data_IF_068891117411
#
_entry.id   IF_068891117411
#
_cell.length_a   1.000
_cell.length_b   1.000
_cell.length_c   1.000
_cell.angle_alpha   90.00
_cell.angle_beta   90.00
_cell.angle_gamma   90.00
#
_symmetry.space_group_name_H-M   'P 1'
#
loop_
_entity.id
_entity.type
_entity.pdbx_description
1 polymer ?
#
# COMPACT_ATOMS: atom_id res chain seq x y z
N UNK A 1 -10.48 -23.96 -11.65
CA UNK A 1 -10.10 -23.65 -12.90
C UNK A 1 -9.31 -22.21 -12.58
N UNK A 2 -7.92 -21.95 -12.49
CA UNK A 2 -7.39 -21.03 -13.04
C UNK A 2 -7.22 -20.16 -14.31
N UNK A 3 -7.44 -18.87 -14.25
CA UNK A 3 -7.93 -18.23 -15.72
C UNK A 3 -6.37 -16.90 -15.17
N UNK A 4 -5.66 -17.54 -15.88
CA UNK A 4 -4.23 -16.12 -16.49
C UNK A 4 -4.84 -15.72 -17.78
N UNK A 5 -4.93 -14.09 -17.44
CA UNK A 5 -5.17 -13.11 -18.45
C UNK A 5 -3.65 -12.18 -18.42
N UNK A 6 -2.82 -12.91 -19.52
CA UNK A 6 -1.48 -12.33 -19.25
C UNK A 6 -1.84 -11.75 -20.64
N UNK A 7 -0.94 -9.96 -20.98
CA UNK A 7 -0.56 -9.63 -21.94
C UNK A 7 0.94 -9.79 -22.10
N UNK A 8 1.18 -10.48 -22.94
CA UNK A 8 2.71 -11.32 -23.28
C UNK A 8 3.10 -10.04 -24.05
N UNK A 9 4.15 -9.10 -23.58
CA UNK A 9 4.74 -8.17 -24.38
C UNK A 9 6.20 -9.73 -24.75
N UNK A 10 6.21 -10.09 -25.91
CA UNK A 10 7.61 -10.61 -25.81
C UNK A 10 9.39 -10.25 -26.19
N UNK A 11 9.72 -10.55 -25.26
CA UNK A 11 11.17 -10.00 -25.28
C UNK A 11 11.95 -10.36 -26.17
N UNK A 12 12.42 -8.95 -26.91
CA UNK A 12 13.76 -9.91 -27.91
C UNK A 12 14.76 -10.02 -26.75
N UNK A 13 15.03 -11.86 -28.38
CA UNK A 13 15.96 -12.86 -27.45
C UNK A 13 17.41 -11.02 -27.54
N UNK A 14 17.90 -11.17 -26.37
CA UNK A 14 19.01 -10.50 -26.20
C UNK A 14 20.48 -11.24 -26.21
N UNK A 15 21.00 -11.09 -27.79
CA UNK A 15 22.65 -11.16 -28.13
C UNK A 15 23.73 -11.33 -26.91
N UNK A 16 24.35 -11.68 -26.73
CA UNK A 16 25.56 -11.84 -25.81
C UNK A 16 26.20 -10.88 -25.94
N UNK A 17 26.52 -9.60 -25.20
CA UNK A 17 27.32 -8.57 -25.77
C UNK A 17 28.18 -8.84 -24.43
N UNK A 18 29.69 -9.00 -25.04
CA UNK A 18 31.03 -9.18 -23.93
C UNK A 18 30.66 -7.98 -22.58
N UNK A 19 30.91 -8.13 -21.39
CA UNK A 19 31.06 -7.65 -20.01
C UNK A 19 31.84 -5.91 -20.53
N UNK A 20 31.31 -4.90 -20.78
CA UNK A 20 32.12 -3.47 -20.87
C UNK A 20 32.12 -3.58 -19.11
N UNK A 21 33.31 -2.90 -18.67
CA UNK A 21 33.31 -2.24 -17.38
C UNK A 21 32.52 -1.36 -17.06
N UNK A 22 31.01 -1.08 -16.59
CA UNK A 22 30.36 -0.15 -16.29
C UNK A 22 30.92 0.43 -15.07
N UNK A 23 31.44 1.56 -15.54
CA UNK A 23 31.28 2.66 -14.29
C UNK A 23 30.07 2.95 -13.66
N UNK A 24 30.35 3.35 -12.50
CA UNK A 24 29.08 3.65 -11.50
C UNK A 24 28.52 4.56 -12.00
N UNK A 25 27.61 5.06 -13.10
CA UNK A 25 27.03 6.22 -13.12
C UNK A 25 26.19 6.76 -11.51
N UNK A 26 27.10 7.87 -11.20
CA UNK A 26 26.79 8.58 -10.21
C UNK A 26 25.04 8.80 -10.03
N UNK A 27 24.10 8.38 -9.49
CA UNK A 27 23.13 9.29 -9.27
C UNK A 27 22.47 11.20 -10.00
N UNK A 28 22.10 10.78 -10.90
CA UNK A 28 22.09 12.15 -11.79
C UNK A 28 21.16 12.89 -10.52
N UNK A 29 21.46 13.77 -10.04
CA UNK A 29 20.24 14.56 -9.13
C UNK A 29 19.14 15.05 -10.00
N UNK A 30 18.01 14.64 -9.23
CA UNK A 30 16.39 14.89 -9.89
C UNK A 30 16.60 16.19 -10.58
N UNK A 31 15.97 16.69 -11.82
CA UNK A 31 16.01 17.67 -12.45
C UNK A 31 14.66 18.44 -11.26
N UNK A 32 15.09 20.14 -11.09
CA UNK A 32 14.66 20.69 -10.77
C UNK A 32 13.49 20.93 -11.62
N UNK A 33 12.17 21.11 -10.95
CA UNK A 33 10.58 21.44 -11.90
C UNK A 33 9.65 22.00 -10.73
N UNK A 34 8.79 22.79 -11.52
CA UNK A 34 7.67 23.12 -10.74
C UNK A 34 6.40 22.15 -11.75
N UNK A 35 5.48 21.85 -10.52
CA UNK A 35 4.76 21.08 -10.80
C UNK A 35 3.41 21.59 -10.59
N UNK A 36 2.33 21.21 -11.47
CA UNK A 36 1.04 20.94 -11.26
C UNK A 36 0.22 20.08 -10.47
N UNK A 37 0.10 20.37 -9.39
CA UNK A 37 -0.66 19.04 -8.65
C UNK A 37 -2.53 19.21 -8.23
N UNK A 38 -2.88 18.34 -8.77
CA UNK A 38 -4.71 18.30 -8.42
C UNK A 38 -5.00 17.23 -7.46
N UNK A 39 -5.76 17.86 -6.49
CA UNK A 39 -6.09 17.28 -5.13
C UNK A 39 -7.33 16.86 -5.08
N UNK A 40 -8.23 15.81 -4.50
CA UNK A 40 -9.59 15.32 -4.80
C UNK A 40 -10.16 16.43 -4.08
N UNK A 41 -11.74 16.28 -4.42
CA UNK A 41 -12.86 17.60 -4.00
C UNK A 41 -11.97 18.83 -4.40
N UNK A 42 -10.94 19.50 -5.17
CA UNK A 42 -10.28 20.16 -5.83
C UNK A 42 -10.71 20.59 -6.85
N UNK A 43 -11.56 21.98 -7.74
CA UNK A 43 -11.44 22.77 -9.05
C UNK A 43 -10.12 22.37 -9.71
N UNK A 44 -9.14 23.08 -8.92
CA UNK A 44 -8.15 23.95 -9.18
C UNK A 44 -7.07 22.87 -9.39
N UNK A 45 -5.86 23.01 -9.94
CA UNK A 45 -4.61 22.10 -9.57
C UNK A 45 -3.82 23.25 -8.92
N UNK A 46 -2.90 22.69 -8.27
CA UNK A 46 -1.98 23.93 -7.26
C UNK A 46 -0.81 23.45 -7.48
N UNK A 47 0.14 24.88 -7.58
CA UNK A 47 1.91 24.60 -8.23
C UNK A 47 2.73 24.63 -6.97
N UNK A 48 3.69 23.62 -7.39
CA UNK A 48 4.94 23.01 -6.14
C UNK A 48 5.84 23.43 -6.58
N UNK A 49 6.88 23.56 -5.54
CA UNK A 49 7.97 23.05 -6.48
C UNK A 49 8.63 21.47 -6.25
N UNK A 50 9.44 21.37 -6.83
CA UNK A 50 10.12 20.16 -6.44
C UNK A 50 11.63 19.91 -6.87
N UNK A 51 12.75 19.54 -6.05
CA UNK A 51 14.26 19.56 -6.21
C UNK A 51 14.47 18.32 -6.14
N UNK A 52 13.60 17.26 -5.39
CA UNK A 52 14.07 15.68 -5.13
C UNK A 52 13.61 14.81 -6.15
N UNK A 53 12.58 14.92 -6.98
CA UNK A 53 12.40 13.74 -7.24
C UNK A 53 12.19 13.88 -8.97
N UNK A 54 12.06 12.53 -10.03
CA UNK A 54 11.80 12.88 -10.86
C UNK A 54 10.50 12.44 -11.62
N UNK A 55 9.86 13.94 -11.03
CA UNK A 55 7.97 13.93 -11.20
C UNK A 55 7.84 13.37 -13.04
N UNK A 56 7.10 12.50 -12.92
CA UNK A 56 6.21 12.42 -14.33
C UNK A 56 4.88 12.52 -14.11
N UNK A 57 3.64 13.09 -15.49
CA UNK A 57 2.36 13.30 -15.14
C UNK A 57 2.05 12.01 -14.87
N UNK A 58 0.98 12.01 -13.33
CA UNK A 58 0.13 10.73 -13.17
C UNK A 58 1.14 10.36 -11.74
N UNK A 59 1.85 10.63 -11.61
CA UNK A 59 2.56 10.79 -10.39
C UNK A 59 1.86 10.47 -8.69
N UNK A 60 1.18 10.29 -8.14
CA UNK A 60 0.88 11.01 -6.88
C UNK A 60 2.38 11.32 -6.02
N UNK A 61 1.75 12.72 -5.18
CA UNK A 61 2.75 13.30 -4.24
C UNK A 61 2.28 13.56 -2.87
N UNK A 62 2.97 13.74 -1.79
CA UNK A 62 2.52 14.83 -0.71
C UNK A 62 3.13 16.09 -0.78
N UNK A 63 2.76 16.82 -0.21
CA UNK A 63 2.81 17.95 -0.59
C UNK A 63 3.18 19.22 0.64
N UNK A 64 3.99 19.89 0.91
CA UNK A 64 4.00 21.00 2.32
C UNK A 64 3.28 22.10 2.39
N UNK A 65 2.66 22.38 3.72
CA UNK A 65 1.44 23.03 4.01
C UNK A 65 0.31 23.05 4.19
N UNK A 66 -0.59 24.01 3.42
CA UNK A 66 -1.94 23.69 4.08
C UNK A 66 -2.49 22.75 3.90
N UNK A 67 -1.86 22.21 2.90
CA UNK A 67 -2.49 20.68 1.82
C UNK A 67 -1.80 19.15 2.83
N UNK A 68 -0.83 19.22 3.66
CA UNK A 68 0.49 18.45 4.39
C UNK A 68 -0.94 16.92 4.45
N UNK A 69 -0.08 15.94 4.49
CA UNK A 69 -0.91 14.70 4.76
C UNK A 69 -1.68 14.64 3.25
N UNK A 70 -2.14 15.13 2.47
CA UNK A 70 -2.99 15.11 1.71
C UNK A 70 -2.13 14.83 0.48
N UNK A 71 -2.84 13.69 0.16
CA UNK A 71 -1.88 13.31 -1.73
C UNK A 71 -3.01 13.85 -2.86
N UNK A 72 -1.87 14.15 -3.29
CA UNK A 72 -2.37 14.77 -4.75
C UNK A 72 -1.75 14.30 -6.08
N UNK A 73 -2.38 14.37 -7.47
CA UNK A 73 -2.26 13.91 -8.55
C UNK A 73 -1.07 14.91 -9.51
N UNK A 74 0.30 14.76 -9.96
CA UNK A 74 0.97 15.70 -10.71
C UNK A 74 -0.02 15.62 -12.05
N UNK A 75 -0.55 16.75 -12.73
CA UNK A 75 -1.13 16.87 -13.89
C UNK A 75 -0.40 17.68 -14.86
N UNK A 76 0.50 18.20 -14.39
CA UNK A 76 1.89 19.25 -15.60
C UNK A 76 2.79 19.25 -14.05
N UNK A 77 4.04 18.78 -15.47
CA UNK A 77 5.78 19.35 -14.77
C UNK A 77 6.40 20.00 -15.99
N UNK A 78 6.90 21.30 -15.41
CA UNK A 78 7.55 21.93 -15.61
C UNK A 78 9.12 22.37 -15.81
N UNK A 79 9.97 22.67 -16.20
CA UNK A 79 11.19 22.51 -16.10
C UNK A 79 11.67 24.06 -16.78
N UNK A 80 11.06 24.63 -17.27
CA UNK A 80 11.46 25.90 -18.10
C UNK A 80 10.48 27.37 -16.72
N UNK A 81 10.97 27.40 -15.79
CA UNK A 81 10.70 28.14 -14.87
C UNK A 81 11.68 29.32 -14.29
N UNK A 82 10.81 30.42 -13.63
CA UNK A 82 12.04 31.00 -12.55
C UNK A 82 10.84 31.77 -11.85
N UNK A 83 11.12 30.96 -10.39
CA UNK A 83 10.46 31.66 -9.51
C UNK A 83 10.97 32.09 -7.92
N UNK A 84 10.48 33.01 -7.12
CA UNK A 84 11.00 33.03 -5.66
C UNK A 84 11.03 31.97 -4.97
N UNK A 85 11.42 30.68 -4.50
CA UNK A 85 11.09 29.79 -3.71
C UNK A 85 10.37 30.13 -2.38
N UNK A 86 10.52 31.22 -1.55
CA UNK A 86 9.49 31.72 -0.48
C UNK A 86 8.08 31.17 -1.03
N UNK A 87 7.90 32.03 -2.01
CA UNK A 87 6.41 31.91 -2.51
C UNK A 87 5.49 30.35 -3.20
N UNK A 88 6.64 29.47 -2.94
CA UNK A 88 5.86 27.99 -3.60
C UNK A 88 6.42 27.33 -2.32
N UNK A 89 5.42 26.43 -2.13
CA UNK A 89 5.47 25.01 -1.58
C UNK A 89 6.05 23.86 -1.87
N UNK A 90 6.64 22.80 -1.30
CA UNK A 90 7.70 21.78 -1.92
C UNK A 90 6.91 20.68 -2.13
N UNK A 91 6.88 19.98 -2.98
CA UNK A 91 6.84 18.09 -3.16
C UNK A 91 7.36 17.93 -2.17
N UNK A 92 6.81 16.80 -1.05
CA UNK A 92 7.65 16.05 0.27
C UNK A 92 8.13 14.91 0.18
N UNK A 93 7.37 14.24 -1.00
CA UNK A 93 6.76 12.78 -1.24
C UNK A 93 6.86 12.33 -1.83
N UNK A 94 7.05 11.15 -2.95
CA UNK A 94 6.38 10.32 -3.79
C UNK A 94 5.58 9.19 -3.83
N UNK A 95 4.12 8.95 -3.55
CA UNK A 95 4.05 7.50 -3.68
C UNK A 95 4.20 6.46 -4.73
N UNK A 96 5.20 5.50 -4.30
CA UNK A 96 5.39 4.33 -5.68
C UNK A 96 4.24 3.69 -5.58
N UNK A 97 3.39 3.83 -6.65
CA UNK A 97 2.16 3.63 -7.48
C UNK A 97 2.81 2.30 -8.70
N UNK A 98 4.07 2.05 -8.81
CA UNK A 98 4.65 0.84 -10.14
C UNK A 98 4.59 -0.38 -9.25
N UNK A 99 3.81 -1.16 -10.31
CA UNK A 99 3.39 -2.60 -9.51
C UNK A 99 3.67 -3.69 -10.47
N UNK A 100 4.94 -4.73 -10.08
CA UNK A 100 5.24 -5.62 -10.70
C UNK A 100 5.12 -6.68 -10.32
N UNK A 101 4.34 -7.74 -10.80
CA UNK A 101 4.41 -9.16 -9.95
C UNK A 101 3.21 -10.38 -10.49
N UNK A 102 2.86 -11.22 -10.18
CA UNK A 102 2.17 -12.01 -10.63
C UNK A 102 1.25 -12.00 -9.27
N UNK A 103 0.05 -11.67 -9.52
CA UNK A 103 -1.36 -11.86 -8.81
C UNK A 103 -2.39 -12.87 -9.14
N UNK A 104 -2.93 -13.48 -8.37
CA UNK A 104 -4.33 -14.71 -7.93
C UNK A 104 -5.26 -13.59 -7.68
N UNK A 105 -6.58 -14.13 -7.87
CA UNK A 105 -7.86 -13.75 -6.91
C UNK A 105 -8.01 -14.46 -5.65
N UNK A 106 -8.29 -13.51 -4.92
CA UNK A 106 -8.87 -14.11 -4.19
C UNK A 106 -9.99 -13.11 -3.07
N UNK A 107 -11.02 -13.93 -3.33
CA UNK A 107 -12.21 -12.97 -3.02
C UNK A 107 -12.50 -11.21 -3.63
N UNK A 108 -12.56 -10.25 -2.93
CA UNK A 108 -12.33 -9.29 -2.92
C UNK A 108 -11.23 -8.66 -3.47
N UNK A 109 -9.97 -9.19 -3.38
CA UNK A 109 -8.82 -8.88 -3.25
C UNK A 109 -7.80 -9.65 -4.47
N UNK A 110 -6.75 -9.31 -5.20
CA UNK A 110 -5.70 -9.49 -5.31
C UNK A 110 -4.46 -10.09 -4.62
N UNK A 111 -4.21 -11.15 -4.79
CA UNK A 111 -3.01 -11.80 -3.41
C UNK A 111 -1.90 -11.87 -4.94
N UNK A 112 -0.41 -11.69 -4.21
CA UNK A 112 0.50 -11.98 -4.45
C UNK A 112 0.86 -12.68 -3.36
N UNK A 113 2.24 -13.65 -3.34
CA UNK A 113 2.91 -14.41 -2.87
C UNK A 113 4.70 -13.92 -2.92
N UNK A 114 4.75 -12.66 -3.89
CA UNK A 114 6.22 -12.38 -3.66
C UNK A 114 6.36 -11.29 -2.70
N UNK A 115 7.01 -11.21 -1.58
CA UNK A 115 7.36 -10.19 -0.75
C UNK A 115 7.48 -8.75 -1.44
N UNK A 116 8.56 -8.81 -2.79
CA UNK A 116 8.55 -7.10 -3.19
C UNK A 116 7.75 -6.28 -3.94
N UNK A 117 6.68 -7.56 -4.34
CA UNK A 117 5.55 -7.12 -5.45
C UNK A 117 4.78 -6.05 -4.74
N UNK A 118 4.20 -6.47 -3.56
CA UNK A 118 3.56 -5.18 -2.40
C UNK A 118 4.37 -5.33 -1.21
N UNK A 119 5.13 -4.97 -0.45
CA UNK A 119 5.80 -4.59 0.47
C UNK A 119 4.44 -3.41 1.29
N UNK A 120 4.54 -3.84 2.62
CA UNK A 120 3.35 -3.08 3.28
C UNK A 120 4.34 -1.69 3.29
N UNK A 121 5.66 -1.30 3.28
CA UNK A 121 6.31 -0.18 3.32
C UNK A 121 5.75 0.62 2.04
N UNK A 122 5.55 0.14 1.17
CA UNK A 122 5.33 0.80 0.13
C UNK A 122 3.44 1.06 -0.24
N UNK A 123 2.52 0.57 0.29
CA UNK A 123 1.49 -0.03 -0.04
C UNK A 123 0.43 1.42 1.01
N UNK A 124 1.56 1.40 2.28
CA UNK A 124 1.33 2.45 3.20
C UNK A 124 1.38 3.48 2.69
N UNK A 125 2.37 4.27 1.99
CA UNK A 125 2.31 5.45 1.10
C UNK A 125 1.66 6.12 0.26
N UNK A 126 0.70 4.43 -0.41
CA UNK A 126 -0.99 5.20 -1.34
C UNK A 126 -1.61 5.99 -0.31
N UNK A 127 -2.04 5.62 1.18
CA UNK A 127 -2.62 6.33 2.04
C UNK A 127 -2.21 7.31 2.67
N UNK A 128 -0.83 7.45 3.04
CA UNK A 128 -0.61 8.11 4.42
C UNK A 128 0.63 8.92 3.66
N UNK A 129 0.94 10.00 3.87
CA UNK A 129 2.23 10.60 3.69
C UNK A 129 3.37 10.04 4.82
N UNK A 130 4.78 9.76 3.74
CA UNK A 130 5.83 9.02 5.11
C UNK A 130 5.38 9.87 6.24
N UNK A 131 5.99 9.29 7.21
CA UNK A 131 6.55 9.58 8.97
C UNK A 131 7.73 10.69 8.45
N UNK A 132 7.63 12.19 9.06
CA UNK A 132 8.53 12.94 9.61
C UNK A 132 9.96 12.09 10.27
N UNK A 133 11.05 12.19 9.91
CA UNK A 133 12.41 11.70 10.18
C UNK A 133 12.12 11.83 11.63
N UNK A 134 11.84 12.94 12.19
CA UNK A 134 11.74 13.89 13.68
C UNK A 134 10.37 12.92 14.90
N UNK A 135 9.62 11.95 13.83
CA UNK A 135 8.43 11.38 14.66
C UNK A 135 8.89 9.97 15.23
N UNK A 136 9.10 10.27 16.46
CA UNK A 136 8.96 8.88 17.26
C UNK A 136 7.61 8.29 17.47
N UNK A 137 7.60 6.78 16.88
CA UNK A 137 6.19 6.12 17.29
C UNK A 137 6.80 4.83 18.57
N UNK A 138 6.34 5.15 18.77
CA UNK A 138 6.10 4.30 20.47
C UNK A 138 4.59 3.17 20.17
N UNK A 139 4.87 1.50 19.92
CA UNK A 139 3.45 0.91 20.20
C UNK A 139 3.92 0.16 21.72
N UNK A 140 2.68 -0.22 22.47
CA UNK A 140 2.66 -1.40 23.87
C UNK A 140 2.78 -2.37 22.74
N UNK A 141 2.50 -3.62 23.56
CA UNK A 141 2.57 -4.86 23.47
C UNK A 141 1.51 -5.45 24.38
N UNK A 142 0.11 -6.12 23.97
CA UNK A 142 -0.89 -7.08 24.69
C UNK A 142 -0.39 -8.00 24.89
N UNK A 143 -1.01 -8.92 26.02
CA UNK A 143 -0.32 -10.38 25.82
C UNK A 143 -1.98 -11.28 25.69
N UNK A 144 -3.07 -10.58 25.18
CA UNK A 144 -3.67 -11.21 24.85
C UNK A 144 -3.84 -11.86 23.83
N UNK A 145 -4.15 -13.23 23.51
CA UNK A 145 -3.89 -13.62 22.48
C UNK A 145 -5.68 -14.52 21.95
N UNK A 146 -5.99 -14.77 20.98
CA UNK A 146 -6.92 -15.70 20.32
C UNK A 146 -6.86 -16.23 19.17
N UNK A 147 -7.62 -17.45 19.07
CA UNK A 147 -8.00 -17.90 17.95
C UNK A 147 -8.17 -17.69 16.60
N UNK A 148 -7.79 -17.03 15.44
CA UNK A 148 -8.50 -16.79 14.34
C UNK A 148 -10.11 -17.22 13.79
N UNK A 149 -9.67 -18.22 14.09
CA UNK A 149 -11.51 -19.19 13.78
C UNK A 149 -12.27 -18.46 14.86
N UNK A 150 -11.89 -18.34 15.96
CA UNK A 150 -13.16 -17.82 17.03
C UNK A 150 -12.78 -16.08 17.82
N UNK A 151 -13.31 -15.32 16.57
CA UNK A 151 -12.86 -13.40 16.99
C UNK A 151 -13.58 -13.62 18.15
N UNK A 152 -14.51 -14.35 18.91
CA UNK A 152 -15.00 -14.34 20.38
C UNK A 152 -13.97 -13.98 21.40
N UNK A 153 -12.63 -14.25 21.32
CA UNK A 153 -11.63 -14.29 21.92
C UNK A 153 -11.12 -12.83 22.53
N UNK A 154 -11.41 -11.94 20.96
CA UNK A 154 -11.47 -10.67 21.16
C UNK A 154 -11.96 -9.68 22.15
N UNK A 155 -13.37 -10.14 23.09
CA UNK A 155 -13.63 -9.71 23.70
C UNK A 155 -14.40 -8.86 23.77
N UNK A 156 -14.73 -7.95 22.24
CA UNK A 156 -15.58 -6.96 22.15
C UNK A 156 -16.88 -6.81 22.39
N UNK A 157 -17.33 -5.38 22.63
CA UNK A 157 -18.71 -5.10 22.74
C UNK A 157 -19.89 -5.64 21.22
N UNK A 158 -20.70 -6.29 21.28
CA UNK A 158 -21.11 -6.33 20.27
C UNK A 158 -21.11 -5.34 19.49
N UNK A 159 -21.88 -3.74 20.03
CA UNK A 159 -21.63 -2.72 18.30
C UNK A 159 -19.94 -2.51 17.95
N UNK A 160 -19.16 -3.04 18.70
CA UNK A 160 -18.29 -3.12 17.92
C UNK A 160 -17.86 -3.50 17.11
N UNK A 161 -18.51 -5.43 17.33
CA UNK A 161 -18.15 -6.31 16.41
C UNK A 161 -19.05 -6.41 15.22
N UNK A 162 -20.27 -5.50 15.45
CA UNK A 162 -20.89 -4.98 14.04
C UNK A 162 -20.48 -4.29 13.14
N UNK A 163 -19.58 -3.25 14.09
CA UNK A 163 -19.02 -2.05 13.04
C UNK A 163 -17.93 -2.26 12.22
N UNK A 164 -17.37 -3.46 12.90
CA UNK A 164 -15.87 -3.98 12.23
C UNK A 164 -16.54 -4.99 11.20
N UNK A 165 -17.58 -5.93 11.30
CA UNK A 165 -18.42 -6.84 10.18
C UNK A 165 -18.64 -5.86 9.42
N UNK A 166 -19.13 -4.81 9.51
CA UNK A 166 -19.84 -3.52 8.34
C UNK A 166 -18.63 -3.19 7.43
N UNK A 167 -17.73 -2.64 8.27
CA UNK A 167 -16.19 -2.49 7.67
C UNK A 167 -15.51 -3.46 6.52
N UNK A 168 -15.41 -4.91 7.18
CA UNK A 168 -14.98 -5.73 6.10
C UNK A 168 -16.17 -5.93 5.29
N UNK A 169 -17.22 -6.14 5.24
CA UNK A 169 -18.28 -6.26 3.81
C UNK A 169 -18.86 -4.92 3.43
N UNK A 170 -18.27 -3.52 4.03
CA UNK A 170 -18.00 -2.36 2.84
C UNK A 170 -16.53 -2.22 2.44
N UNK A 171 -16.15 -3.78 2.20
CA UNK A 171 -14.34 -3.78 1.30
C UNK A 171 -13.63 -2.71 2.28
N UNK A 172 -13.78 -2.13 3.56
CA UNK A 172 -12.86 -1.29 3.70
C UNK A 172 -11.34 -1.38 4.01
N UNK A 173 -10.85 -3.07 4.52
CA UNK A 173 -9.63 -3.40 4.24
C UNK A 173 -8.87 -3.26 2.97
N UNK A 174 -8.26 -2.42 2.61
CA UNK A 174 -7.28 -2.63 1.43
C UNK A 174 -6.28 -2.89 0.91
N UNK A 175 -5.96 -3.28 2.12
CA UNK A 175 -4.19 -4.07 2.35
C UNK A 175 -4.83 -5.05 3.82
N UNK A 176 -4.00 -6.21 3.37
CA UNK A 176 -3.44 -7.28 4.36
C UNK A 176 -2.70 -7.84 3.68
N UNK A 177 -1.47 -8.01 4.90
CA UNK A 177 -0.33 -9.52 4.60
C UNK A 177 -0.05 -10.16 5.82
N UNK A 178 0.58 -11.43 5.34
CA UNK A 178 2.05 -12.37 6.20
C UNK A 178 2.84 -11.92 5.87
N UNK A 179 4.00 -11.38 6.38
CA UNK A 179 5.61 -12.22 6.13
C UNK A 179 5.73 -12.61 7.23
N UNK A 180 6.30 -14.29 7.26
CA UNK A 180 6.88 -15.23 8.41
C UNK A 180 5.19 -15.26 9.58
N UNK A 181 5.80 -14.69 10.51
CA UNK A 181 4.64 -14.48 11.65
C UNK A 181 4.03 -12.82 11.81
N UNK A 182 4.93 -12.13 10.65
CA UNK A 182 4.40 -10.32 10.97
C UNK A 182 3.68 -10.23 9.93
N UNK A 183 2.15 -9.79 10.64
CA UNK A 183 0.64 -9.46 10.08
C UNK A 183 0.61 -7.66 10.04
N UNK A 184 0.09 -7.48 8.93
CA UNK A 184 -0.28 -5.85 8.90
C UNK A 184 -1.27 -5.89 7.57
N UNK A 185 -2.16 -5.09 8.10
CA UNK A 185 -3.20 -4.42 7.30
C UNK A 185 -3.52 -2.66 7.27
N UNK A 186 -4.15 -2.41 5.99
CA UNK A 186 -4.31 -1.09 6.32
C UNK A 186 -6.10 -1.26 6.03
N UNK A 187 -6.87 -0.58 7.11
CA UNK A 187 -8.39 -0.45 6.84
C UNK A 187 -8.97 1.28 6.78
N UNK A 188 -9.80 1.46 5.58
CA UNK A 188 -10.08 2.73 5.39
C UNK A 188 -10.97 3.01 6.18
N UNK A 189 -11.44 4.31 7.20
CA UNK A 189 -12.15 4.80 7.69
C UNK A 189 -12.34 6.18 7.29
N UNK A 190 -12.57 7.31 8.33
CA UNK A 190 -12.21 8.64 8.21
C UNK A 190 -11.12 9.17 7.98
N UNK A 191 -10.03 8.03 8.24
CA UNK A 191 -8.39 8.30 7.57
C UNK A 191 -8.30 6.84 6.99
N UNK A 192 -6.50 6.31 6.63
CA UNK A 192 -6.15 4.99 6.87
C UNK A 192 -5.51 4.49 8.19
N UNK A 193 -6.22 3.43 8.51
CA UNK A 193 -5.55 2.95 9.90
C UNK A 193 -4.57 1.69 9.77
N UNK A 194 -3.69 1.72 10.11
CA UNK A 194 -2.79 0.51 10.15
C UNK A 194 -3.20 -0.63 11.42
N UNK A 195 -3.20 -1.39 11.06
CA UNK A 195 -3.41 -2.57 11.90
C UNK A 195 -2.22 -4.04 11.72
N UNK A 196 -1.59 -3.61 12.81
CA UNK A 196 -0.30 -4.80 13.02
C UNK A 196 -0.66 -6.15 13.91
N UNK A 197 -0.23 -7.19 13.68
CA UNK A 197 -0.29 -8.44 14.40
C UNK A 197 0.84 -9.54 14.18
N UNK A 198 0.68 -10.59 15.42
CA UNK A 198 1.55 -11.43 14.97
C UNK A 198 0.42 -12.95 14.82
N UNK A 199 0.96 -13.21 13.74
CA UNK A 199 0.17 -14.78 13.28
C UNK A 199 1.40 -16.17 13.22
N UNK A 200 0.41 -16.80 14.06
CA UNK A 200 1.33 -18.08 14.52
C UNK A 200 0.34 -19.58 14.56
N UNK A 201 0.11 -20.39 13.41
CA UNK A 201 -0.69 -21.25 14.08
C UNK A 201 -1.96 -20.84 14.06
N UNK A 202 -2.44 -20.60 13.44
CA UNK A 202 -3.75 -19.63 13.69
C UNK A 202 -4.26 -18.80 14.62
N UNK A 203 -3.30 -18.81 15.15
CA UNK A 203 -2.74 -17.88 17.05
C UNK A 203 -2.64 -16.46 16.63
N UNK A 204 -3.62 -15.58 17.05
CA UNK A 204 -3.56 -13.78 17.05
C UNK A 204 -2.75 -13.35 18.06
N UNK A 205 -1.73 -12.43 18.09
CA UNK A 205 -1.03 -12.11 19.08
C UNK A 205 -0.45 -10.80 18.84
N UNK A 206 -0.37 -9.86 19.58
CA UNK A 206 0.36 -8.66 19.22
C UNK A 206 -0.49 -7.44 18.86
N UNK A 207 -2.20 -7.65 18.53
CA UNK A 207 -3.13 -7.38 17.36
C UNK A 207 -3.28 -5.54 18.48
N UNK A 208 -2.93 -4.63 17.15
CA UNK A 208 -2.58 -2.90 17.88
C UNK A 208 -3.26 -2.55 16.31
N UNK A 209 -3.83 -1.07 17.02
CA UNK A 209 -4.11 -0.39 15.83
C UNK A 209 -3.75 0.91 15.97
N UNK A 210 -3.50 1.75 14.70
CA UNK A 210 -3.66 2.94 14.97
C UNK A 210 -4.44 3.94 15.38
N UNK A 211 -5.24 3.81 15.56
CA UNK A 211 -6.28 4.50 15.67
C UNK A 211 -6.52 4.78 17.58
N UNK A 212 -6.06 4.59 17.77
CA UNK A 212 -5.49 4.87 19.52
C UNK A 212 -7.06 4.32 20.48
N UNK A 213 -7.38 3.61 20.17
CA UNK A 213 -8.87 3.25 20.70
C UNK A 213 -8.08 2.40 22.14
N UNK A 214 -8.59 2.42 23.14
CA UNK A 214 -7.70 2.02 24.82
C UNK A 214 -8.20 0.33 24.16
N UNK A 215 -9.13 -0.18 23.35
CA UNK A 215 -9.39 -1.62 23.57
C UNK A 215 -9.55 -1.32 21.89
N UNK A 216 -9.66 -3.28 21.82
CA UNK A 216 -9.93 -3.57 20.21
C UNK A 216 -11.21 -3.04 19.59
N UNK A 217 -10.94 -2.60 18.59
CA UNK A 217 -11.49 -1.53 17.73
C UNK A 217 -12.38 -2.26 16.56
N UNK A 218 -13.27 -1.54 16.07
CA UNK A 218 -13.49 -2.20 14.35
C UNK A 218 -12.87 -2.49 13.54
N UNK A 219 -11.92 -1.84 13.67
CA UNK A 219 -10.48 -1.68 12.17
C UNK A 219 -9.68 -3.30 12.93
N UNK A 220 -9.71 -3.38 13.72
CA UNK A 220 -9.22 -4.75 14.33
C UNK A 220 -9.97 -6.00 13.76
N UNK A 221 -11.14 -6.05 14.23
CA UNK A 221 -12.41 -6.65 13.50
C UNK A 221 -12.18 -7.16 12.22
N UNK A 222 -12.78 -6.01 11.66
CA UNK A 222 -12.21 -5.60 10.62
C UNK A 222 -11.39 -6.78 9.31
N UNK A 223 -10.25 -6.44 9.85
CA UNK A 223 -8.81 -6.93 9.54
C UNK A 223 -8.45 -8.03 9.59
N UNK A 224 -9.32 -8.61 10.92
CA UNK A 224 -9.26 -10.20 11.32
C UNK A 224 -10.43 -10.79 10.52
N UNK A 225 -11.34 -10.65 10.26
CA UNK A 225 -12.32 -11.58 9.36
C UNK A 225 -11.90 -11.10 7.86
N UNK A 226 -11.26 -10.04 7.34
CA UNK A 226 -10.62 -10.25 6.03
C UNK A 226 -9.34 -11.30 5.97
N UNK A 227 -8.01 -11.48 7.18
CA UNK A 227 -7.57 -12.26 7.06
C UNK A 227 -7.85 -13.14 6.98
N UNK A 228 -8.86 -13.64 7.76
CA UNK A 228 -9.34 -15.66 7.81
C UNK A 228 -10.20 -15.86 6.60
N UNK A 229 -10.98 -14.59 5.50
CA UNK A 229 -11.70 -15.35 4.54
C UNK A 229 -10.10 -15.36 3.26
N UNK A 230 -9.31 -14.37 3.68
CA UNK A 230 -8.15 -14.41 2.56
C UNK A 230 -7.06 -16.14 2.99
N UNK A 231 -6.74 -16.08 4.26
CA UNK A 231 -5.74 -17.83 4.38
C UNK A 231 -7.15 -18.75 3.79
N UNK A 232 -8.36 -18.88 4.78
CA UNK A 232 -9.26 -19.82 3.69
C UNK A 232 -8.85 -19.68 2.17
N UNK A 233 -9.20 -19.15 2.01
CA UNK A 233 -9.66 -18.85 0.36
C UNK A 233 -8.03 -19.06 -0.42
N UNK A 234 -6.47 -18.81 0.19
CA UNK A 234 -5.08 -19.04 -0.02
C UNK A 234 -5.26 -20.75 0.25
N UNK A 235 -6.01 -21.05 1.53
CA UNK A 235 -5.60 -22.78 1.71
C UNK A 235 -6.33 -23.86 0.50
N UNK A 236 -7.49 -23.18 0.02
CA UNK A 236 -8.12 -23.34 -0.83
C UNK A 236 -7.90 -23.82 -2.32
N UNK A 237 -7.17 -22.66 -3.15
CA UNK A 237 -6.84 -22.16 -4.26
C UNK A 237 -4.96 -22.12 -4.93
N UNK A 238 -4.63 -22.01 -3.54
CA UNK A 238 -3.04 -21.63 -3.92
C UNK A 238 -2.02 -21.82 -2.30
N UNK A 239 -2.21 -23.20 -1.82
CA UNK A 239 -1.67 -23.64 -0.75
C UNK A 239 -0.58 -24.11 -1.06
N UNK A 240 0.02 -24.09 -1.97
CA UNK A 240 1.04 -24.49 -2.46
C UNK A 240 2.34 -23.37 -3.33
N UNK A 241 1.59 -22.35 -3.32
CA UNK A 241 2.33 -21.17 -3.48
C UNK A 241 2.30 -20.43 -1.97
N UNK A 242 1.68 -20.26 -0.96
CA UNK A 242 1.98 -19.86 0.25
C UNK A 242 2.78 -21.28 1.02
N UNK A 243 2.99 -22.02 0.69
CA UNK A 243 3.79 -22.78 1.89
C UNK A 243 5.30 -22.89 1.24
N UNK A 244 5.73 -22.33 -0.35
CA UNK A 244 6.86 -22.29 -0.69
C UNK A 244 7.34 -21.01 -0.12
N UNK A 245 6.40 -19.78 0.18
CA UNK A 245 7.32 -18.46 0.23
C UNK A 245 7.02 -18.25 1.74
N UNK A 246 5.74 -18.51 2.27
CA UNK A 246 5.53 -18.13 3.72
C UNK A 246 5.25 -16.67 3.98
N UNK A 247 4.49 -16.34 2.78
CA UNK A 247 4.42 -14.80 2.93
C UNK A 247 3.06 -14.74 1.52
N UNK A 248 2.37 -13.69 2.10
CA UNK A 248 1.64 -13.09 1.25
C UNK A 248 0.87 -11.73 0.96
N UNK A 249 0.36 -11.02 0.29
CA UNK A 249 0.23 -9.63 0.50
C UNK A 249 -0.94 -9.90 -0.42
N UNK A 250 -2.25 -9.36 0.21
CA UNK A 250 -3.30 -8.92 -0.37
C UNK A 250 -4.15 -7.67 -0.70
N UNK A 251 -4.14 -7.26 -1.77
CA UNK A 251 -4.70 -5.88 -1.84
C UNK A 251 -6.63 -5.56 -2.60
N UNK A 252 -7.20 -4.78 -1.96
CA UNK A 252 -8.43 -4.80 -2.64
C UNK A 252 -8.33 -4.34 -3.94
N UNK A 253 -8.84 -5.04 -5.31
CA UNK A 253 -8.93 -4.77 -6.05
C UNK A 253 -9.29 -3.48 -6.84
N UNK A 254 -10.20 -2.97 -6.19
CA UNK A 254 -10.26 -1.29 -6.21
C UNK A 254 -9.57 -0.41 -5.82
N UNK A 255 -8.35 -0.65 -4.89
CA UNK A 255 -7.37 0.20 -4.97
C UNK A 255 -6.10 -0.42 -5.80
N UNK A 256 -5.64 -1.16 -5.92
CA UNK A 256 -4.68 -1.82 -7.23
C UNK A 256 -5.37 -0.86 -8.27
N UNK A 257 -6.92 -0.99 -8.60
CA UNK A 257 -6.70 -0.10 -10.01
C UNK A 257 -6.73 1.28 -9.69
N UNK A 258 -7.25 2.02 -8.85
CA UNK A 258 -7.02 3.28 -8.33
C UNK A 258 -5.30 3.73 -8.48
N UNK A 259 -5.00 3.14 -8.18
CA UNK A 259 -3.34 3.19 -8.13
C UNK A 259 -2.18 3.17 -8.65
N UNK A 260 -2.35 1.61 -8.76
CA UNK A 260 -1.40 1.14 -9.65
C UNK A 260 -1.98 0.96 -11.27
N UNK A 261 -2.92 0.70 -11.44
CA UNK A 261 -3.50 0.53 -12.89
C UNK A 261 -3.77 2.08 -13.22
N UNK A 262 -4.26 3.29 -13.28
CA UNK A 262 -4.61 4.52 -13.59
C UNK A 262 -4.32 5.89 -13.65
N UNK A 263 -2.83 5.73 -13.45
CA UNK A 263 -1.69 6.76 -13.15
C UNK A 263 -0.60 6.39 -14.23
N UNK A 264 -0.17 5.53 -14.80
CA UNK A 264 0.68 5.27 -15.31
C UNK A 264 0.39 4.25 -16.58
N UNK A 265 0.87 5.09 -17.85
CA UNK A 265 0.68 4.15 -19.25
C UNK A 265 1.72 2.86 -18.85
N UNK A 266 2.70 2.54 -18.31
CA UNK A 266 3.74 1.91 -17.77
C UNK A 266 3.35 1.02 -16.57
N UNK A 267 2.24 0.49 -16.43
CA UNK A 267 2.08 -0.72 -15.57
C UNK A 267 1.55 -2.37 -15.58
N UNK A 268 2.63 -3.34 -15.42
CA UNK A 268 2.75 -4.60 -15.76
C UNK A 268 2.13 -5.86 -15.03
N UNK A 269 1.16 -6.12 -14.84
CA UNK A 269 0.66 -7.12 -13.95
C UNK A 269 0.20 -8.47 -14.37
N UNK A 270 0.56 -9.60 -14.26
CA UNK A 270 -0.38 -10.59 -14.66
C UNK A 270 -1.06 -11.15 -14.10
N UNK A 271 -2.65 -11.43 -13.89
CA UNK A 271 -3.17 -12.19 -13.13
C UNK A 271 -3.39 -13.94 -13.15
#
# INVERSE_FOLDING_TARGET
MAFKIGFSAERPESKSVEAAYTVPQQAAEPRKSVVQVQFAGRNAALTYYNDRFDLQVGDMVYVDGKLEGQRGRVVEVNYNFKIRLSDYKRVLAVADTAVHGQFFMAGSHFVTFDRETLPASKVVTWFKAPAKEDEEFASGSDDTSFRLEDLKGMQVSAAIAERGQNYYMDNRVRYISIDGTKGYAIVEGGDAYEVEFTYRDGEISNLICSCFCSYHCKHEIAAMLQLRETLELIEKQYAAEYARTGCFAAVSMSTLFSFAITGKETGCFTL
#
